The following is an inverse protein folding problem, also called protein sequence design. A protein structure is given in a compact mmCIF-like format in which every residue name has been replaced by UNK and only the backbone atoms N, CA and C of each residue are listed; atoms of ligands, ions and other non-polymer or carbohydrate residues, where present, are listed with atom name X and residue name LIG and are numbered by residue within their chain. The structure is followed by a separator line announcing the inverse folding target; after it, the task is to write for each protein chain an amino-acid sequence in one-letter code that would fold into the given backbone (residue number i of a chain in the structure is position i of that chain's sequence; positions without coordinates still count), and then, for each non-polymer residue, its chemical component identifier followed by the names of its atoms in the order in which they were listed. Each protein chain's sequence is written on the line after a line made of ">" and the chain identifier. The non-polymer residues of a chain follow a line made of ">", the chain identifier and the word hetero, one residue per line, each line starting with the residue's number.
data_IF_479962178281
#
_entry.id   IF_479962178281
#
_cell.length_a   1.000
_cell.length_b   1.000
_cell.length_c   1.000
_cell.angle_alpha   90.00
_cell.angle_beta   90.00
_cell.angle_gamma   90.00
#
_symmetry.space_group_name_H-M   'P 1'
#
loop_
_entity.id
_entity.type
_entity.pdbx_description
1 polymer ?
#
# COMPACT_ATOMS: atom_id res chain seq x y z
N UNK A 1 35.04 -7.63 -15.35
CA UNK A 1 35.13 -6.42 -15.17
C UNK A 1 33.60 -6.10 -14.03
N UNK A 2 33.61 -5.97 -12.85
CA UNK A 2 32.20 -6.37 -11.85
C UNK A 2 32.29 -4.84 -12.40
N UNK A 3 31.03 -4.40 -13.09
CA UNK A 3 30.52 -2.94 -13.20
C UNK A 3 29.54 -2.93 -11.61
N UNK A 4 30.42 -1.82 -10.76
CA UNK A 4 29.99 -1.34 -9.42
C UNK A 4 28.68 -0.54 -10.15
N UNK A 5 27.58 -1.05 -9.51
CA UNK A 5 26.14 -0.47 -9.79
C UNK A 5 25.49 0.84 -9.03
N UNK A 6 25.73 1.86 -10.34
CA UNK A 6 25.16 2.91 -10.11
C UNK A 6 23.46 2.93 -9.93
N UNK A 7 22.94 3.50 -9.12
CA UNK A 7 21.17 4.18 -9.06
C UNK A 7 20.69 4.16 -10.53
N UNK A 8 21.60 5.17 -11.32
CA UNK A 8 21.17 5.33 -12.74
C UNK A 8 21.14 3.96 -13.51
N UNK A 9 21.71 2.69 -13.35
CA UNK A 9 21.44 1.50 -13.64
C UNK A 9 20.69 0.98 -13.63
N UNK A 10 20.00 0.77 -12.63
CA UNK A 10 19.10 -0.24 -11.44
C UNK A 10 17.79 0.08 -12.56
N UNK A 11 17.31 0.70 -12.77
CA UNK A 11 16.11 1.06 -13.53
C UNK A 11 15.86 0.30 -15.12
N UNK A 12 17.04 0.02 -15.56
CA UNK A 12 16.88 -0.51 -16.57
C UNK A 12 16.75 -2.41 -16.55
N UNK A 13 16.99 -2.61 -15.47
CA UNK A 13 16.76 -4.03 -15.39
C UNK A 13 15.07 -4.81 -14.76
N UNK A 14 14.50 -3.59 -14.87
CA UNK A 14 12.81 -3.52 -14.66
C UNK A 14 12.45 -3.95 -15.82
N UNK A 15 12.32 -5.16 -16.87
CA UNK A 15 11.73 -4.92 -18.19
C UNK A 15 10.83 -5.31 -18.21
N UNK A 16 9.67 -5.47 -16.97
CA UNK A 16 8.10 -5.88 -17.15
C UNK A 16 7.81 -5.14 -16.50
N UNK A 17 7.36 -3.35 -16.65
CA UNK A 17 6.31 -2.49 -15.70
C UNK A 17 5.11 -3.26 -16.35
N UNK A 18 4.55 -3.02 -17.68
CA UNK A 18 3.23 -3.39 -17.89
C UNK A 18 2.30 -4.71 -17.70
N UNK A 19 3.50 -5.56 -17.77
CA UNK A 19 2.94 -7.22 -16.95
C UNK A 19 2.61 -6.81 -15.48
N UNK A 20 3.45 -6.11 -14.53
CA UNK A 20 3.12 -5.65 -13.20
C UNK A 20 2.05 -5.05 -12.61
N UNK A 21 1.70 -3.90 -13.43
CA UNK A 21 0.55 -2.70 -13.33
C UNK A 21 -0.66 -3.93 -13.64
N UNK A 22 -0.75 -4.74 -14.81
CA UNK A 22 -1.64 -5.48 -14.97
C UNK A 22 -2.04 -6.80 -13.82
N UNK A 23 -1.03 -7.33 -13.39
CA UNK A 23 -1.65 -8.37 -12.57
C UNK A 23 -2.04 -7.57 -11.18
N UNK A 24 -0.88 -6.90 -11.01
CA UNK A 24 -1.71 -6.09 -9.89
C UNK A 24 -2.79 -5.06 -9.69
N UNK A 25 -3.37 -4.91 -10.38
CA UNK A 25 -4.72 -4.16 -11.20
C UNK A 25 -5.51 -5.89 -11.01
N UNK A 26 -5.79 -6.82 -11.93
CA UNK A 26 -6.37 -7.69 -12.13
C UNK A 26 -6.47 -8.76 -10.71
N UNK A 27 -5.12 -8.53 -10.40
CA UNK A 27 -5.61 -9.66 -8.88
C UNK A 27 -6.20 -9.42 -7.83
N UNK A 28 -5.79 -8.44 -7.36
CA UNK A 28 -6.62 -7.16 -6.00
C UNK A 28 -8.45 -7.40 -6.79
N UNK A 29 -8.49 -7.06 -8.12
CA UNK A 29 -10.20 -6.76 -8.36
C UNK A 29 -10.47 -8.18 -8.34
N UNK A 30 -9.97 -8.94 -8.92
CA UNK A 30 -10.78 -10.54 -8.72
C UNK A 30 -10.95 -10.91 -6.81
N UNK A 31 -10.04 -11.03 -6.37
CA UNK A 31 -10.39 -11.19 -5.25
C UNK A 31 -11.17 -10.04 -4.24
N UNK A 32 -11.23 -9.10 -4.71
CA UNK A 32 -12.49 -8.20 -3.94
C UNK A 32 -14.13 -8.10 -4.55
N UNK A 33 -13.61 -8.17 -5.85
CA UNK A 33 -15.07 -8.61 -6.13
C UNK A 33 -15.75 -9.87 -6.25
N UNK A 34 -15.14 -11.00 -5.74
CA UNK A 34 -15.37 -11.96 -5.35
C UNK A 34 -15.82 -11.42 -3.71
N UNK A 35 -14.73 -11.32 -2.52
CA UNK A 35 -15.21 -10.99 -1.36
C UNK A 35 -16.36 -10.06 -0.95
N UNK A 36 -16.83 -8.99 -2.19
CA UNK A 36 -17.51 -8.61 -2.07
C UNK A 36 -18.86 -8.92 -2.46
N UNK A 37 -19.01 -9.92 -3.57
CA UNK A 37 -19.64 -10.73 -3.71
C UNK A 37 -20.22 -11.91 -2.71
N UNK A 38 -19.09 -12.49 -1.99
CA UNK A 38 -19.44 -13.36 -0.81
C UNK A 38 -20.01 -12.54 0.64
N UNK A 39 -19.79 -11.74 0.61
CA UNK A 39 -20.01 -10.89 2.05
C UNK A 39 -21.50 -10.85 2.22
N UNK A 40 -22.32 -10.82 0.76
CA UNK A 40 -23.94 -10.37 0.65
C UNK A 40 -24.52 -11.67 0.88
N UNK A 41 -24.12 -13.00 0.99
CA UNK A 41 -24.84 -13.84 0.64
C UNK A 41 -25.66 -14.67 2.20
N UNK A 42 -26.74 -14.37 2.20
CA UNK A 42 -27.79 -14.82 3.68
C UNK A 42 -27.47 -16.10 4.51
N UNK A 43 -26.40 -16.87 3.77
CA UNK A 43 -26.19 -18.24 4.84
C UNK A 43 -25.20 -18.55 4.94
N UNK A 44 -24.86 -18.73 6.66
CA UNK A 44 -23.34 -19.05 7.32
C UNK A 44 -23.19 -17.68 7.57
N UNK A 45 -23.43 -16.59 7.86
CA UNK A 45 -22.78 -15.39 8.13
C UNK A 45 -21.36 -15.14 8.69
N UNK A 46 -20.83 -15.91 9.56
CA UNK A 46 -19.73 -15.39 10.14
C UNK A 46 -18.57 -16.47 9.04
N UNK A 47 -18.79 -17.58 8.26
CA UNK A 47 -18.39 -18.16 7.42
C UNK A 47 -17.87 -17.27 6.11
N UNK A 48 -19.03 -17.02 5.87
CA UNK A 48 -18.88 -16.22 4.51
C UNK A 48 -18.29 -14.65 4.89
N UNK A 49 -18.40 -14.37 6.01
CA UNK A 49 -17.51 -13.06 6.68
C UNK A 49 -16.43 -13.51 6.57
N UNK A 50 -15.93 -14.70 7.31
CA UNK A 50 -14.30 -14.85 7.28
C UNK A 50 -13.63 -15.29 6.22
N UNK A 51 -14.47 -15.92 4.74
CA UNK A 51 -14.10 -16.11 3.15
C UNK A 51 -14.15 -14.80 2.84
N UNK A 52 -14.74 -13.71 2.81
CA UNK A 52 -15.08 -12.25 2.32
C UNK A 52 -13.41 -11.49 2.78
N UNK A 53 -13.31 -11.60 4.24
CA UNK A 53 -12.05 -10.68 4.80
C UNK A 53 -10.65 -11.81 4.12
N UNK A 54 -10.53 -13.26 4.53
CA UNK A 54 -9.69 -13.63 3.64
C UNK A 54 -8.92 -13.02 2.23
N UNK A 55 -10.38 -13.32 1.43
CA UNK A 55 -10.18 -12.99 -0.02
C UNK A 55 -9.74 -11.34 -0.34
N UNK A 56 -10.03 -10.17 0.67
CA UNK A 56 -9.90 -9.36 0.90
C UNK A 56 -8.02 -8.79 1.17
N UNK A 57 -7.76 -9.68 2.12
CA UNK A 57 -6.70 -9.53 2.52
C UNK A 57 -5.63 -10.39 1.28
N UNK A 58 -5.79 -11.43 0.82
CA UNK A 58 -5.29 -11.93 -0.20
C UNK A 58 -5.22 -10.69 -1.71
N UNK A 59 -6.48 -10.11 -1.63
CA UNK A 59 -6.14 -9.07 -2.81
C UNK A 59 -5.50 -8.02 -2.44
N UNK A 60 -4.89 -7.49 -1.22
CA UNK A 60 -4.32 -6.69 -0.81
C UNK A 60 -2.64 -7.07 -0.76
N UNK A 61 -2.44 -8.16 -0.55
CA UNK A 61 -1.34 -8.39 -0.70
C UNK A 61 -0.56 -9.00 -1.68
N UNK A 62 -1.19 -9.17 -3.07
CA UNK A 62 -1.24 -9.54 -4.08
C UNK A 62 -0.45 -9.16 -4.99
N UNK A 63 -0.75 -7.64 -4.97
CA UNK A 63 0.94 -6.68 -5.86
C UNK A 63 2.34 -6.88 -5.35
N UNK A 64 2.19 -6.84 -3.91
CA UNK A 64 3.06 -7.64 -2.98
C UNK A 64 4.19 -8.40 -3.61
N UNK A 65 2.93 -9.55 -4.15
CA UNK A 65 3.85 -11.17 -4.33
C UNK A 65 3.82 -11.01 -5.97
N UNK A 66 3.31 -10.33 -6.43
CA UNK A 66 3.69 -9.98 -7.87
C UNK A 66 5.14 -9.05 -8.25
N UNK A 67 5.16 -8.27 -7.03
CA UNK A 67 6.34 -7.61 -6.99
C UNK A 67 7.57 -8.23 -6.88
N UNK A 68 7.41 -9.62 -5.99
CA UNK A 68 8.20 -10.07 -5.27
C UNK A 68 9.14 -11.01 -6.22
N UNK A 69 7.55 -11.77 -7.23
CA UNK A 69 8.27 -12.52 -8.09
C UNK A 69 8.30 -11.99 -9.59
N UNK A 70 8.77 -10.67 -9.79
CA UNK A 70 8.84 -10.28 -10.89
C UNK A 70 10.21 -9.93 -11.03
N UNK A 71 10.88 -9.48 -9.54
CA UNK A 71 12.08 -8.75 -8.62
C UNK A 71 13.11 -10.35 -8.64
N UNK A 72 12.88 -11.81 -8.04
CA UNK A 72 13.37 -12.42 -7.63
C UNK A 72 13.87 -13.14 -8.78
N UNK A 73 13.42 -13.06 -10.17
CA UNK A 73 13.72 -13.58 -11.36
C UNK A 73 15.11 -13.16 -11.69
N UNK A 74 15.56 -12.04 -11.03
CA UNK A 74 16.92 -11.13 -11.33
C UNK A 74 17.93 -11.05 -9.74
N UNK A 75 19.34 -11.83 -9.85
CA UNK A 75 19.94 -11.73 -8.60
C UNK A 75 19.78 -10.16 -7.98
N UNK A 76 20.18 -9.38 -8.88
CA UNK A 76 20.77 -7.76 -8.82
C UNK A 76 19.26 -7.20 -8.21
N UNK A 77 18.37 -7.53 -8.55
CA UNK A 77 16.95 -6.54 -8.01
C UNK A 77 16.98 -7.20 -6.90
N UNK A 78 17.12 -8.72 -6.89
CA UNK A 78 16.64 -8.84 -5.44
C UNK A 78 17.82 -8.33 -4.59
N UNK A 79 19.00 -8.77 -4.51
CA UNK A 79 19.69 -8.15 -3.63
C UNK A 79 19.83 -6.48 -3.45
N UNK A 80 19.73 -5.65 -4.69
CA UNK A 80 18.74 -4.20 -4.23
C UNK A 80 17.50 -4.24 -3.43
N UNK A 81 16.72 -4.80 -3.41
CA UNK A 81 15.59 -4.82 -2.80
C UNK A 81 15.95 -5.22 -1.55
N UNK A 82 16.92 -6.39 -1.10
CA UNK A 82 17.28 -6.87 0.09
C UNK A 82 17.78 -5.38 1.36
N UNK A 83 18.31 -5.09 0.00
CA UNK A 83 19.31 -3.83 0.95
C UNK A 83 19.10 -2.99 1.32
N UNK A 84 17.52 -2.55 0.09
CA UNK A 84 16.64 -1.50 0.54
C UNK A 84 15.63 -1.66 1.89
N UNK A 85 15.47 -2.80 2.13
CA UNK A 85 14.27 -3.07 3.04
C UNK A 85 15.46 -2.91 4.68
N UNK A 86 16.59 -3.30 4.59
CA UNK A 86 17.34 -3.82 5.75
C UNK A 86 17.77 -2.56 6.00
N UNK A 87 18.89 -1.74 5.14
CA UNK A 87 19.57 -0.03 5.08
C UNK A 87 18.30 1.10 5.77
N UNK A 88 18.01 0.89 6.87
CA UNK A 88 17.68 1.99 7.88
C UNK A 88 18.39 3.03 7.78
N UNK A 89 20.16 2.86 7.66
CA UNK A 89 20.85 4.13 8.44
C UNK A 89 21.17 5.01 7.47
N UNK A 90 20.77 5.04 6.13
CA UNK A 90 20.26 6.48 5.60
C UNK A 90 19.04 7.05 5.07
N UNK A 91 18.47 6.62 6.12
CA UNK A 91 17.59 7.42 6.70
C UNK A 91 17.21 8.86 7.13
N UNK A 92 16.58 9.94 6.85
CA UNK A 92 16.75 11.00 6.83
C UNK A 92 15.60 11.55 8.11
N UNK A 93 16.17 11.48 9.11
CA UNK A 93 15.08 12.40 9.99
C UNK A 93 14.11 13.11 10.05
N UNK A 94 14.32 13.92 8.91
CA UNK A 94 13.58 14.98 8.59
C UNK A 94 12.65 14.64 7.80
N UNK A 95 12.48 13.41 6.72
CA UNK A 95 11.38 12.80 6.56
C UNK A 95 10.57 11.70 7.65
N UNK A 96 11.26 11.06 8.20
CA UNK A 96 10.38 10.58 9.29
C UNK A 96 9.27 11.55 10.13
N UNK A 97 10.05 12.85 10.68
CA UNK A 97 9.17 13.84 11.13
C UNK A 97 7.91 14.29 9.61
N UNK A 98 8.76 14.58 8.67
CA UNK A 98 7.18 14.78 7.19
C UNK A 98 6.28 13.70 7.30
N UNK A 99 6.74 12.41 7.25
CA UNK A 99 5.64 11.11 7.67
C UNK A 99 4.89 10.81 8.69
N UNK A 100 5.24 11.77 9.52
CA UNK A 100 4.38 11.25 10.79
C UNK A 100 3.39 12.48 10.97
N UNK A 101 3.93 14.08 10.60
CA UNK A 101 3.10 14.49 10.55
C UNK A 101 1.91 15.60 8.98
N UNK A 102 2.63 14.75 8.49
CA UNK A 102 1.90 15.40 7.12
C UNK A 102 0.64 14.84 6.90
N UNK A 103 -0.17 13.94 6.79
CA UNK A 103 -1.70 13.59 7.25
C UNK A 103 -2.10 13.95 8.36
N UNK A 104 -1.39 14.26 9.53
CA UNK A 104 -2.16 15.08 10.37
C UNK A 104 -2.44 16.58 9.65
N UNK A 105 -1.39 17.33 9.72
CA UNK A 105 -1.14 18.60 9.26
C UNK A 105 -2.35 18.60 7.66
N UNK A 106 -2.41 17.62 6.77
CA UNK A 106 -3.50 17.35 6.03
C UNK A 106 -4.88 17.57 6.38
N UNK A 107 -5.12 16.50 7.47
CA UNK A 107 -6.59 16.82 8.00
C UNK A 107 -7.29 18.11 8.87
N UNK A 108 -6.02 18.26 9.64
CA UNK A 108 -6.40 19.65 10.23
C UNK A 108 -6.57 20.56 9.45
N UNK A 109 -5.61 20.71 8.46
CA UNK A 109 -5.64 21.94 7.41
C UNK A 109 -6.99 21.62 6.58
N UNK A 110 -7.34 20.55 6.37
CA UNK A 110 -9.12 20.42 5.71
C UNK A 110 -9.99 20.92 6.62
N UNK A 111 -10.15 20.41 7.80
CA UNK A 111 -11.30 21.09 8.81
C UNK A 111 -10.92 22.20 8.84
N UNK A 112 -9.78 22.97 9.05
CA UNK A 112 -9.82 24.52 9.06
C UNK A 112 -10.60 25.00 7.88
N UNK A 113 -10.07 24.63 6.43
CA UNK A 113 -10.60 24.87 5.22
C UNK A 113 -12.31 24.78 5.07
N UNK A 114 -12.75 23.57 5.92
CA UNK A 114 -13.94 23.66 6.30
C UNK A 114 -14.70 24.80 6.55
N UNK A 115 -14.21 25.14 8.14
CA UNK A 115 -14.87 26.38 8.92
C UNK A 115 -15.18 27.73 7.88
N UNK A 116 -14.48 27.77 6.83
CA UNK A 116 -14.53 28.64 5.86
C UNK A 116 -15.44 28.75 5.08
N UNK A 117 -16.43 27.72 4.85
CA UNK A 117 -17.58 27.00 4.73
C UNK A 117 -18.94 26.82 4.80
N UNK A 118 -18.84 26.90 6.45
CA UNK A 118 -19.88 27.68 7.48
C UNK A 118 -20.02 26.14 8.60
N UNK A 119 -18.98 24.94 8.19
CA UNK A 119 -18.86 23.46 8.98
C UNK A 119 -18.87 24.14 10.67
N UNK A 120 -18.72 23.12 11.79
CA UNK A 120 -18.50 23.44 12.66
C UNK A 120 -17.41 23.10 13.13
N UNK A 121 -16.99 24.22 14.40
CA UNK A 121 -15.81 23.42 14.75
C UNK A 121 -15.49 22.15 15.63
N UNK A 122 -17.05 21.61 15.85
CA UNK A 122 -16.67 20.01 16.70
C UNK A 122 -16.05 19.13 16.16
N UNK A 123 -15.81 19.17 14.32
CA UNK A 123 -14.35 18.39 13.89
C UNK A 123 -13.01 18.53 14.25
N UNK A 124 -12.87 19.42 15.28
CA UNK A 124 -11.78 19.49 15.53
C UNK A 124 -11.66 18.52 17.57
N UNK A 125 -11.92 17.03 17.30
CA UNK A 125 -12.31 16.44 18.47
C UNK A 125 -11.64 15.19 17.80
N UNK A 126 -10.69 14.82 19.32
CA UNK A 126 -10.01 13.10 19.08
C UNK A 126 -11.44 12.95 19.89
N UNK A 127 -11.71 11.76 18.50
CA UNK A 127 -13.08 10.96 18.85
C UNK A 127 -12.56 9.39 19.45
N UNK A 128 -12.45 9.40 20.77
CA UNK A 128 -12.83 7.63 21.56
C UNK A 128 -13.51 7.01 21.34
N UNK A 129 -14.48 7.05 20.49
CA UNK A 129 -15.78 6.27 20.56
C UNK A 129 -15.66 6.19 18.71
N UNK A 130 -15.45 5.25 18.56
CA UNK A 130 -16.09 4.27 17.10
C UNK A 130 -17.36 3.44 17.42
N UNK A 131 -18.40 4.02 17.35
CA UNK A 131 -19.74 3.57 16.98
C UNK A 131 -20.16 3.27 15.69
#
# INVERSE_FOLDING_TARGET
>A
MTVKFTPDNMISYYKKPGLFYLLSTILPWTFWFAAGYISHLPSDSDQNMNIAITLALVGLVSPMIVAFLLMNRNPDLRNDFYQRLFNFRSINPWYIFLTCFIMLASITGAMAISLLFGYSSDQFVITGHFT
#
